data_IF_736338580013
#
_entry.id   IF_736338580013
#
_cell.length_a   1.000
_cell.length_b   1.000
_cell.length_c   1.000
_cell.angle_alpha   90.00
_cell.angle_beta   90.00
_cell.angle_gamma   90.00
#
_symmetry.space_group_name_H-M   'P 1'
#
loop_
_entity.id
_entity.type
_entity.pdbx_description
1 polymer ?
#
# COMPACT_ATOMS: atom_id res chain seq x y z
N UNK A 1 43.00 -24.58 -7.47
CA UNK A 1 43.41 -23.29 -6.62
C UNK A 1 42.09 -22.27 -7.23
N UNK A 2 40.84 -22.36 -6.49
CA UNK A 2 39.49 -21.63 -6.76
C UNK A 2 39.39 -20.86 -8.18
N UNK A 3 38.70 -21.42 -8.91
CA UNK A 3 37.60 -20.67 -9.87
C UNK A 3 36.66 -20.31 -9.12
N UNK A 4 36.19 -18.87 -9.07
CA UNK A 4 35.25 -18.38 -8.33
C UNK A 4 34.35 -17.74 -9.97
N UNK A 5 33.40 -18.58 -9.85
CA UNK A 5 32.67 -18.66 -10.95
C UNK A 5 31.37 -16.67 -10.40
N UNK A 6 31.73 -16.22 -11.27
CA UNK A 6 30.99 -15.01 -11.22
C UNK A 6 29.44 -15.14 -10.96
N UNK A 7 28.94 -15.54 -10.29
CA UNK A 7 26.94 -15.65 -10.26
C UNK A 7 27.16 -14.37 -10.61
N UNK A 8 26.51 -14.12 -12.16
CA UNK A 8 25.51 -12.51 -12.57
C UNK A 8 24.79 -12.75 -11.95
N UNK A 9 24.73 -11.55 -10.63
CA UNK A 9 23.59 -11.20 -10.28
C UNK A 9 22.30 -11.17 -10.89
N UNK A 10 21.57 -12.14 -10.62
CA UNK A 10 20.10 -11.71 -11.51
C UNK A 10 19.13 -10.55 -10.91
N UNK A 11 19.31 -9.49 -11.57
CA UNK A 11 18.18 -8.72 -11.25
C UNK A 11 17.11 -8.09 -11.52
N UNK A 12 15.81 -7.55 -11.33
CA UNK A 12 14.69 -7.25 -11.95
C UNK A 12 14.57 -6.02 -12.62
N UNK A 13 14.53 -6.24 -14.27
CA UNK A 13 14.07 -5.58 -15.31
C UNK A 13 13.22 -4.05 -14.94
N UNK A 14 13.49 -3.20 -14.59
CA UNK A 14 12.94 -1.93 -14.54
C UNK A 14 12.14 -1.85 -15.64
N UNK A 15 11.17 -2.40 -15.98
CA UNK A 15 10.43 -2.07 -17.18
C UNK A 15 8.54 -1.36 -16.65
N UNK A 16 8.45 -1.01 -15.76
CA UNK A 16 7.13 -1.06 -15.32
C UNK A 16 6.98 0.93 -15.52
N UNK A 17 6.20 1.45 -16.87
CA UNK A 17 5.91 3.16 -16.49
C UNK A 17 5.02 3.25 -15.80
N UNK A 18 4.27 4.73 -15.89
CA UNK A 18 3.43 5.41 -15.28
C UNK A 18 1.92 4.47 -14.89
N UNK A 19 2.10 4.35 -16.26
CA UNK A 19 -0.17 3.73 -16.44
C UNK A 19 0.28 2.43 -15.93
N UNK A 20 1.42 1.63 -16.13
CA UNK A 20 1.25 0.46 -15.11
C UNK A 20 1.29 0.39 -13.89
N UNK A 21 2.15 0.83 -12.98
CA UNK A 21 2.12 1.29 -11.72
C UNK A 21 0.69 1.99 -11.30
N UNK A 22 -0.09 2.60 -11.82
CA UNK A 22 -1.33 3.37 -11.86
C UNK A 22 -2.21 2.44 -11.86
N UNK A 23 -2.17 1.22 -12.84
CA UNK A 23 -3.10 0.35 -12.98
C UNK A 23 -3.01 -0.73 -12.11
N UNK A 24 -1.79 -0.86 -11.54
CA UNK A 24 -1.54 -1.88 -10.57
C UNK A 24 -2.10 -1.43 -9.08
N UNK A 25 -1.90 -0.24 -8.48
CA UNK A 25 -2.68 0.89 -7.87
C UNK A 25 -4.18 0.50 -7.77
N UNK A 26 -4.94 0.90 -8.96
CA UNK A 26 -6.62 0.74 -8.65
C UNK A 26 -6.75 -0.36 -8.44
N UNK A 27 -6.03 -1.51 -9.46
CA UNK A 27 -6.76 -2.89 -9.68
C UNK A 27 -6.10 -3.19 -7.87
N UNK A 28 -5.31 -2.96 -7.22
CA UNK A 28 -5.46 -3.22 -6.06
C UNK A 28 -6.07 -2.57 -5.12
N UNK A 29 -6.52 -1.19 -5.29
CA UNK A 29 -8.16 -0.66 -4.27
C UNK A 29 -9.34 -1.24 -4.36
N UNK A 30 -9.73 -1.75 -5.77
CA UNK A 30 -10.93 -2.35 -6.03
C UNK A 30 -10.99 -3.53 -5.81
N UNK A 31 -11.56 -3.92 -4.53
CA UNK A 31 -11.48 -5.37 -3.76
C UNK A 31 -13.22 -5.99 -3.52
N UNK A 32 -12.89 -6.94 -2.94
CA UNK A 32 -14.13 -7.56 -2.08
C UNK A 32 -15.10 -6.79 -1.58
N UNK A 33 -14.62 -6.21 -0.78
CA UNK A 33 -15.02 -4.34 0.02
C UNK A 33 -16.16 -3.97 -0.45
N UNK A 34 -15.68 -3.34 -1.85
CA UNK A 34 -16.75 -2.47 -2.52
C UNK A 34 -17.79 -2.66 -2.91
N UNK A 35 -18.30 -4.47 -3.15
CA UNK A 35 -18.98 -5.17 -3.58
C UNK A 35 -20.28 -6.06 -2.44
N UNK A 36 -19.52 -5.99 -0.76
CA UNK A 36 -20.05 -6.63 -0.15
C UNK A 36 -20.08 -5.41 0.97
N UNK A 37 -18.80 -4.55 1.55
CA UNK A 37 -19.72 -3.54 3.07
C UNK A 37 -20.18 -2.19 2.61
N UNK A 38 -20.40 -1.89 1.14
CA UNK A 38 -21.08 -0.98 0.53
C UNK A 38 -22.79 -1.06 0.87
N UNK A 39 -23.00 -2.46 0.79
CA UNK A 39 -24.96 -2.48 0.91
C UNK A 39 -24.76 -2.49 2.51
N UNK A 40 -24.01 -2.91 3.33
CA UNK A 40 -23.75 -2.90 4.73
C UNK A 40 -24.01 -1.54 5.22
N UNK A 41 -22.86 -0.49 4.48
CA UNK A 41 -22.72 0.94 4.97
C UNK A 41 -24.55 1.45 4.40
N UNK A 42 -24.62 1.11 3.61
CA UNK A 42 -25.93 2.06 2.74
C UNK A 42 -27.45 1.66 3.60
N UNK A 43 -27.11 0.29 4.56
CA UNK A 43 -28.24 0.23 4.92
C UNK A 43 -28.43 0.60 6.39
N UNK A 44 -26.91 1.40 7.11
CA UNK A 44 -26.88 2.07 8.24
C UNK A 44 -26.89 3.42 7.76
N UNK A 45 -26.13 4.32 6.73
CA UNK A 45 -26.43 5.51 5.84
C UNK A 45 -27.20 6.04 5.14
N UNK A 46 -27.80 4.89 4.65
CA UNK A 46 -29.14 5.17 3.68
C UNK A 46 -28.31 6.63 2.13
N UNK A 47 -29.22 7.52 1.69
CA UNK A 47 -28.51 8.48 0.99
C UNK A 47 -27.32 8.96 1.77
N UNK A 48 -27.09 9.50 2.81
CA UNK A 48 -25.61 9.72 3.40
C UNK A 48 -24.47 9.42 3.14
N UNK A 49 -24.58 7.72 2.88
CA UNK A 49 -23.69 7.41 2.45
C UNK A 49 -22.43 7.86 1.24
N UNK A 50 -23.43 8.72 0.45
CA UNK A 50 -22.16 9.64 -0.72
C UNK A 50 -21.10 10.89 -0.06
N UNK A 51 -22.17 11.25 1.31
CA UNK A 51 -21.47 12.14 2.09
C UNK A 51 -20.43 11.35 2.74
N UNK A 52 -20.10 10.36 2.93
CA UNK A 52 -19.42 9.03 3.89
C UNK A 52 -18.52 9.10 3.13
N UNK A 53 -18.42 8.70 1.66
CA UNK A 53 -17.26 8.82 0.55
C UNK A 53 -16.83 9.70 0.27
N UNK A 54 -17.67 10.63 -0.06
CA UNK A 54 -17.08 12.10 -0.32
C UNK A 54 -15.86 12.75 1.17
N UNK A 55 -15.99 12.37 2.81
CA UNK A 55 -15.52 13.30 3.26
C UNK A 55 -14.14 11.66 3.57
N UNK A 56 -14.46 10.58 2.88
CA UNK A 56 -13.38 10.05 3.04
C UNK A 56 -12.35 10.00 2.19
N UNK A 57 -12.74 10.39 0.88
CA UNK A 57 -12.07 11.16 -0.64
C UNK A 57 -11.39 11.71 0.23
N UNK A 58 -11.69 12.86 0.89
CA UNK A 58 -11.03 14.13 1.29
C UNK A 58 -9.51 13.12 2.32
N UNK A 59 -9.69 13.07 2.89
CA UNK A 59 -9.12 11.96 4.26
C UNK A 59 -8.12 11.27 3.23
N UNK A 60 -8.15 10.53 2.53
CA UNK A 60 -7.44 9.70 1.46
C UNK A 60 -6.22 10.45 0.51
N UNK A 61 -7.17 11.48 0.09
CA UNK A 61 -6.13 12.52 -0.72
C UNK A 61 -4.67 12.74 0.45
N UNK A 62 -5.02 13.38 1.37
CA UNK A 62 -3.95 13.84 2.46
C UNK A 62 -3.21 12.64 2.64
N UNK A 63 -3.67 11.33 3.03
CA UNK A 63 -2.62 10.32 2.92
C UNK A 63 -1.97 9.93 1.51
N UNK A 64 -2.46 10.20 0.68
CA UNK A 64 -1.93 9.35 -0.74
C UNK A 64 -0.72 10.81 -0.82
N UNK A 65 -0.89 12.10 -0.59
CA UNK A 65 -0.06 13.10 -1.11
C UNK A 65 1.51 12.96 0.00
N UNK A 66 1.09 12.47 1.50
CA UNK A 66 2.07 11.67 1.80
C UNK A 66 2.79 10.54 1.80
N UNK A 67 1.77 9.60 1.17
CA UNK A 67 2.70 8.84 0.80
C UNK A 67 3.72 8.49 -0.51
N UNK A 68 3.42 9.94 -1.53
CA UNK A 68 3.58 10.36 -2.46
C UNK A 68 4.96 10.89 -2.29
N UNK A 69 5.01 11.65 -1.33
CA UNK A 69 6.65 12.25 -1.04
C UNK A 69 6.82 11.32 0.00
N UNK A 70 6.84 10.42 0.39
CA UNK A 70 7.52 9.29 1.25
C UNK A 70 8.30 8.45 0.08
N UNK A 71 7.62 7.93 -0.67
CA UNK A 71 7.69 7.38 -1.51
C UNK A 71 8.72 8.07 -3.02
N UNK A 72 8.65 8.62 -2.93
CA UNK A 72 9.78 9.97 -4.10
C UNK A 72 11.08 10.05 -3.27
N UNK A 73 10.79 10.61 -1.91
CA UNK A 73 12.33 10.70 -0.87
C UNK A 73 13.05 9.14 -0.65
N UNK A 74 12.01 8.23 -0.65
CA UNK A 74 13.07 6.74 -0.32
C UNK A 74 12.19 5.56 -1.15
N UNK A 75 13.26 5.82 -2.87
CA UNK A 75 12.56 5.22 -3.81
C UNK A 75 13.11 3.21 -3.64
N UNK A 76 12.40 2.83 -2.54
CA UNK A 76 13.36 1.00 -2.42
C UNK A 76 11.70 0.69 -2.25
N UNK A 77 12.22 -0.62 -2.41
CA UNK A 77 10.94 -1.52 -2.18
C UNK A 77 10.80 -1.69 -0.20
N UNK A 78 9.60 -1.73 0.14
CA UNK A 78 8.94 -1.89 1.88
C UNK A 78 8.17 -0.86 2.44
N UNK A 79 7.57 0.06 1.45
CA UNK A 79 6.47 0.77 2.00
C UNK A 79 6.20 1.34 3.11
N UNK A 80 5.36 1.44 4.13
CA UNK A 80 5.27 2.07 5.39
C UNK A 80 6.38 1.39 6.62
N UNK A 81 6.77 -0.13 6.38
CA UNK A 81 7.92 -0.60 7.06
C UNK A 81 9.18 0.14 6.81
N UNK A 82 9.62 0.26 5.55
CA UNK A 82 11.02 0.93 5.55
C UNK A 82 11.08 2.55 5.69
N UNK A 83 9.34 3.23 5.24
CA UNK A 83 9.89 4.57 6.56
C UNK A 83 9.79 4.79 7.50
N UNK A 84 8.54 4.26 8.30
CA UNK A 84 8.71 3.68 10.06
C UNK A 84 10.59 3.55 10.40
N UNK A 85 10.36 2.68 10.04
CA UNK A 85 12.33 2.38 10.39
C UNK A 85 13.18 3.15 9.83
N UNK A 86 13.03 3.91 9.14
CA UNK A 86 14.09 4.87 8.38
C UNK A 86 14.13 6.29 9.79
N UNK A 87 12.78 6.19 9.81
CA UNK A 87 12.50 8.16 10.61
C UNK A 87 12.32 7.74 12.25
N UNK A 88 11.87 6.52 12.42
CA UNK A 88 11.96 6.08 13.90
C UNK A 88 12.51 4.96 14.51
N UNK A 89 13.51 4.54 13.89
CA UNK A 89 14.23 3.38 14.44
C UNK A 89 13.98 2.04 14.26
N UNK A 90 14.36 1.21 15.13
CA UNK A 90 14.24 -0.58 14.75
C UNK A 90 12.76 -0.93 15.62
N UNK A 91 12.57 -0.57 16.51
CA UNK A 91 11.37 -1.12 17.06
C UNK A 91 10.39 -0.46 16.47
N UNK A 92 9.71 0.79 16.23
CA UNK A 92 8.50 1.27 15.68
C UNK A 92 8.55 0.52 14.59
N UNK A 93 9.69 0.20 13.48
CA UNK A 93 10.07 -0.29 12.46
C UNK A 93 9.42 -1.77 12.35
N UNK A 94 9.41 -2.38 13.34
CA UNK A 94 9.15 -3.87 13.49
C UNK A 94 7.55 -3.86 13.86
N UNK A 95 6.96 -2.87 14.83
CA UNK A 95 5.75 -2.71 15.18
C UNK A 95 4.79 -1.92 13.73
N UNK A 96 5.28 -1.80 12.79
CA UNK A 96 4.82 -1.35 11.91
C UNK A 96 4.61 -2.15 10.26
N UNK A 97 5.88 -2.88 10.34
CA UNK A 97 5.88 -4.18 9.77
C UNK A 97 4.97 -5.41 10.39
N UNK A 98 4.57 -5.75 11.89
CA UNK A 98 3.63 -6.34 12.13
C UNK A 98 2.09 -5.75 11.85
N UNK A 99 2.39 -4.59 12.10
CA UNK A 99 0.50 -3.80 11.88
C UNK A 99 0.56 -4.10 10.35
N UNK A 100 1.43 -4.16 9.18
CA UNK A 100 1.22 -4.30 7.67
C UNK A 100 0.41 -5.49 7.98
N UNK A 101 1.42 -6.22 7.81
CA UNK A 101 1.14 -7.59 7.34
C UNK A 101 0.05 -8.66 8.13
N UNK A 102 -0.40 -8.04 9.45
CA UNK A 102 -2.10 -8.15 9.99
C UNK A 102 -2.61 -7.47 9.09
N UNK A 103 -2.86 -6.36 8.58
CA UNK A 103 -3.86 -5.83 7.75
C UNK A 103 -3.83 -6.79 6.28
N UNK A 104 -3.25 -6.81 5.54
CA UNK A 104 -2.85 -7.57 4.48
C UNK A 104 -3.42 -9.02 4.80
N UNK A 105 -3.35 -9.58 6.06
CA UNK A 105 -4.23 -10.92 5.69
C UNK A 105 -5.98 -10.49 6.00
N UNK A 106 -6.38 -9.82 7.30
CA UNK A 106 -7.67 -9.26 7.42
C UNK A 106 -8.15 -8.95 5.99
N UNK A 107 -7.27 -7.96 5.20
CA UNK A 107 -7.99 -7.83 3.87
C UNK A 107 -7.87 -9.19 2.78
N UNK A 108 -7.30 -10.11 2.88
CA UNK A 108 -7.23 -10.88 1.74
C UNK A 108 -8.39 -11.79 2.66
N UNK A 109 -8.48 -11.64 3.48
CA UNK A 109 -10.03 -12.66 4.35
C UNK A 109 -11.51 -12.52 3.94
N UNK A 110 -11.66 -10.99 3.34
CA UNK A 110 -12.91 -10.31 3.14
C UNK A 110 -13.42 -10.71 1.75
#
# INVERSE_FOLDING_TARGET
MNDRTNAAEITLSRTLGLLDITMIGVGAMIGAGIFVLIGIAAGHAGPALAIAFLLNGIVTTFTALSYAELGSCLPAAGAGYRWVKEGMGGTQGFLAGWMNWFAYIVACAL
#
